data_IF_383550663357
#
_entry.id   IF_383550663357
#
_cell.length_a   1.000
_cell.length_b   1.000
_cell.length_c   1.000
_cell.angle_alpha   90.00
_cell.angle_beta   90.00
_cell.angle_gamma   90.00
#
_symmetry.space_group_name_H-M   'P 1'
#
loop_
_entity.id
_entity.type
_entity.pdbx_description
1 polymer ?
#
# COMPACT_ATOMS: atom_id res chain seq x y z
N UNK A 1 4.36 3.33 40.19
CA UNK A 1 3.89 3.36 38.97
C UNK A 1 4.90 2.57 38.32
N UNK A 2 4.61 1.93 36.87
CA UNK A 2 5.86 0.98 36.43
C UNK A 2 6.14 2.75 35.82
N UNK A 3 7.45 3.18 35.38
CA UNK A 3 7.62 4.39 34.45
C UNK A 3 7.43 4.14 32.98
N UNK A 4 6.59 5.43 32.34
CA UNK A 4 6.24 5.11 30.84
C UNK A 4 6.97 4.56 30.12
N UNK A 5 6.79 3.84 29.44
CA UNK A 5 7.73 3.31 28.18
C UNK A 5 8.38 4.85 26.85
N UNK A 6 9.30 4.64 26.78
CA UNK A 6 9.81 5.86 25.99
C UNK A 6 10.85 5.21 24.85
N UNK A 7 10.34 6.02 23.59
CA UNK A 7 10.71 5.63 22.07
C UNK A 7 12.27 5.60 22.70
N UNK A 8 13.16 4.88 22.16
CA UNK A 8 14.60 5.30 21.67
C UNK A 8 15.11 6.22 20.68
N UNK A 9 16.32 6.47 21.20
CA UNK A 9 17.02 7.54 20.08
C UNK A 9 16.42 8.07 18.87
N UNK A 10 16.83 6.29 17.68
CA UNK A 10 16.26 6.46 16.32
C UNK A 10 14.87 6.51 16.30
N UNK A 11 14.01 6.09 17.22
CA UNK A 11 12.71 5.84 16.70
C UNK A 11 12.07 7.63 17.16
N UNK A 12 12.52 8.12 18.48
CA UNK A 12 12.20 9.48 18.74
C UNK A 12 12.93 10.46 17.65
N UNK A 13 14.09 10.18 16.92
CA UNK A 13 14.96 10.77 15.32
C UNK A 13 13.65 10.88 14.43
N UNK A 14 12.95 9.78 14.26
CA UNK A 14 11.80 9.72 13.17
C UNK A 14 10.88 10.72 13.53
N UNK A 15 10.16 10.60 14.63
CA UNK A 15 9.02 11.22 15.04
C UNK A 15 9.26 12.59 14.91
N UNK A 16 10.05 13.24 15.14
CA UNK A 16 10.74 14.53 15.33
C UNK A 16 10.60 14.78 13.88
N UNK A 17 11.46 14.32 13.17
CA UNK A 17 11.80 14.14 11.11
C UNK A 17 10.19 14.20 10.76
N UNK A 18 9.05 13.47 11.34
CA UNK A 18 7.98 13.43 10.88
C UNK A 18 6.80 15.36 11.44
N UNK A 19 7.09 14.94 12.75
CA UNK A 19 6.71 16.59 13.19
C UNK A 19 7.70 17.59 12.45
N UNK A 20 8.70 17.85 11.95
CA UNK A 20 8.97 18.77 11.44
C UNK A 20 8.71 19.43 9.75
N UNK A 21 7.88 17.98 9.08
CA UNK A 21 7.35 18.24 7.97
C UNK A 21 5.73 18.06 8.37
N UNK A 22 5.35 18.26 9.23
CA UNK A 22 3.57 18.13 9.10
C UNK A 22 2.75 18.97 9.29
N UNK A 23 1.94 19.35 8.21
CA UNK A 23 1.36 21.01 7.77
C UNK A 23 0.43 21.26 9.17
N UNK A 24 -0.17 19.98 9.92
CA UNK A 24 -0.99 20.57 10.57
C UNK A 24 -1.08 20.15 12.22
N UNK A 25 -0.06 20.66 12.64
CA UNK A 25 0.24 20.10 14.24
C UNK A 25 1.18 19.58 14.41
N UNK A 26 1.05 18.51 15.36
CA UNK A 26 1.77 17.70 16.02
C UNK A 26 1.57 15.81 15.80
N UNK A 27 2.24 15.29 15.20
CA UNK A 27 2.42 13.66 15.97
C UNK A 27 2.41 13.21 16.88
N UNK A 28 1.84 12.38 17.61
CA UNK A 28 2.66 11.95 18.84
C UNK A 28 2.22 10.37 18.70
N UNK A 29 3.05 9.80 19.69
CA UNK A 29 3.03 8.00 19.65
C UNK A 29 2.75 7.81 20.89
N UNK A 30 1.94 6.88 21.17
CA UNK A 30 1.51 7.01 22.25
C UNK A 30 1.74 5.16 23.21
N UNK A 31 1.49 4.69 23.50
CA UNK A 31 1.39 2.96 23.77
C UNK A 31 0.44 2.25 25.17
N UNK A 32 -0.24 1.37 24.94
CA UNK A 32 -1.13 0.55 25.27
C UNK A 32 -0.61 -0.06 26.21
N UNK A 33 0.14 0.35 27.65
CA UNK A 33 0.62 -0.07 28.18
C UNK A 33 0.38 -1.06 29.48
N UNK A 34 -1.12 -1.07 29.45
CA UNK A 34 -2.10 -2.10 29.81
C UNK A 34 -2.84 -3.67 29.56
N UNK A 35 -1.23 -3.39 28.19
CA UNK A 35 -1.87 -4.61 27.30
C UNK A 35 -1.06 -5.96 27.63
N UNK A 36 -1.11 -7.37 27.88
CA UNK A 36 0.70 -8.01 27.62
C UNK A 36 0.81 -8.33 26.43
N UNK A 37 1.95 -8.18 26.27
CA UNK A 37 2.60 -8.80 24.86
C UNK A 37 2.08 -9.89 24.41
N UNK A 38 1.76 -9.72 23.26
CA UNK A 38 1.55 -11.26 22.76
C UNK A 38 2.56 -12.31 22.15
N UNK A 39 3.85 -11.72 22.18
CA UNK A 39 4.98 -12.19 21.72
C UNK A 39 5.38 -12.69 20.40
N UNK A 40 5.01 -11.92 19.38
CA UNK A 40 4.86 -11.96 18.29
C UNK A 40 4.42 -10.60 17.41
N UNK A 41 5.57 -9.99 16.34
CA UNK A 41 5.14 -8.35 15.86
C UNK A 41 4.39 -8.83 14.51
N UNK A 42 3.65 -7.60 14.11
CA UNK A 42 2.40 -8.04 13.01
C UNK A 42 2.36 -5.99 12.59
N UNK A 43 2.02 -6.02 11.75
CA UNK A 43 1.84 -4.59 11.39
C UNK A 43 0.92 -3.54 11.55
N UNK A 44 -0.33 -4.69 11.95
CA UNK A 44 -1.77 -4.08 12.61
C UNK A 44 -1.49 -3.64 13.77
N UNK A 45 -0.53 -3.80 14.70
CA UNK A 45 -0.49 -3.78 16.11
C UNK A 45 -0.39 -2.26 16.56
N UNK A 46 -0.89 -1.43 15.37
CA UNK A 46 -0.56 0.12 15.51
C UNK A 46 -2.13 0.68 15.56
N UNK A 47 -2.54 1.42 15.49
CA UNK A 47 -4.12 2.65 15.34
C UNK A 47 -3.58 3.91 15.21
N UNK A 48 -3.54 4.54 14.03
CA UNK A 48 -3.97 5.75 13.93
C UNK A 48 -4.83 6.36 14.06
N UNK A 49 -5.01 8.11 15.04
CA UNK A 49 -6.30 8.68 15.29
C UNK A 49 -5.93 9.84 15.02
N UNK A 50 -6.55 10.59 14.48
CA UNK A 50 -6.73 12.07 13.87
C UNK A 50 -7.55 13.04 14.54
N UNK A 51 -6.89 14.06 15.15
CA UNK A 51 -7.61 14.84 16.68
C UNK A 51 -7.45 16.08 15.81
N UNK A 52 -7.94 17.32 16.07
CA UNK A 52 -7.78 18.85 15.94
C UNK A 52 -6.56 19.42 16.02
N UNK A 53 -5.85 19.05 15.05
CA UNK A 53 -4.14 20.18 15.02
C UNK A 53 -3.13 19.06 15.51
N UNK A 54 -3.65 17.32 15.05
CA UNK A 54 -2.46 16.46 15.47
C UNK A 54 -3.21 14.74 14.80
N UNK A 55 -2.02 14.74 14.87
CA UNK A 55 -2.63 12.85 14.82
C UNK A 55 -1.34 12.27 16.12
N UNK A 56 -2.60 10.86 16.28
CA UNK A 56 -1.73 10.08 17.55
C UNK A 56 -1.93 8.89 16.82
N UNK A 57 -0.76 8.29 17.00
CA UNK A 57 -0.31 6.86 16.47
C UNK A 57 -0.28 6.04 18.58
N UNK A 58 -0.77 5.59 18.40
CA UNK A 58 -1.37 4.09 19.34
C UNK A 58 -0.35 3.01 19.03
N UNK A 59 0.75 2.47 19.76
CA UNK A 59 1.04 1.54 20.07
C UNK A 59 0.06 0.13 20.61
N UNK A 60 -0.51 -0.79 19.97
CA UNK A 60 -1.57 -1.56 20.94
C UNK A 60 -0.78 -2.46 21.54
N UNK A 61 0.39 -3.50 21.02
CA UNK A 61 1.22 -4.73 21.52
C UNK A 61 2.67 -3.57 22.10
N UNK A 62 3.28 -4.10 23.15
CA UNK A 62 4.40 -3.79 23.75
C UNK A 62 5.91 -4.90 23.26
N UNK A 63 5.11 -6.12 22.45
CA UNK A 63 6.44 -7.04 22.13
C UNK A 63 7.89 -6.25 21.48
N UNK A 64 7.43 -5.23 20.59
CA UNK A 64 8.62 -4.97 19.71
C UNK A 64 8.24 -3.46 19.85
N UNK A 65 7.82 -1.89 20.56
CA UNK A 65 7.23 -1.01 20.37
C UNK A 65 8.22 -0.09 19.65
N UNK A 66 9.39 0.20 19.93
CA UNK A 66 10.20 0.61 18.97
C UNK A 66 9.86 0.16 17.19
N UNK A 67 10.04 -0.72 16.85
CA UNK A 67 9.87 -1.29 15.75
C UNK A 67 8.70 -0.97 15.27
N UNK A 68 7.11 -1.40 15.92
CA UNK A 68 5.92 -1.07 15.68
C UNK A 68 5.61 0.35 15.41
N UNK A 69 6.18 1.76 16.63
CA UNK A 69 5.97 2.73 16.17
C UNK A 69 7.15 3.88 14.82
N UNK A 70 8.05 2.89 15.17
CA UNK A 70 8.80 3.61 13.84
C UNK A 70 8.59 3.13 12.39
N UNK A 71 7.88 1.94 12.46
CA UNK A 71 7.16 1.35 10.55
C UNK A 71 6.31 2.67 10.56
N UNK A 72 5.03 2.81 11.84
CA UNK A 72 4.17 3.75 11.01
C UNK A 72 4.40 5.27 11.04
N UNK A 73 5.49 5.76 11.61
CA UNK A 73 6.18 6.89 11.04
C UNK A 73 7.13 6.76 10.06
N UNK A 74 7.06 5.71 9.78
CA UNK A 74 7.76 5.81 8.04
C UNK A 74 7.20 5.88 7.00
N UNK A 75 6.01 5.42 7.34
CA UNK A 75 5.05 5.54 6.56
C UNK A 75 4.61 7.13 6.37
N UNK A 76 4.18 7.54 7.72
CA UNK A 76 3.88 8.50 7.34
C UNK A 76 4.71 9.71 6.61
N UNK A 77 6.23 9.39 6.89
CA UNK A 77 6.91 10.28 6.53
C UNK A 77 7.37 10.08 4.97
N UNK A 78 6.81 8.62 4.42
CA UNK A 78 6.44 8.61 3.17
C UNK A 78 5.93 9.40 2.51
N UNK A 79 4.54 9.22 3.06
CA UNK A 79 3.28 10.41 2.63
C UNK A 79 3.32 11.72 2.49
N UNK A 80 4.31 12.31 3.63
CA UNK A 80 4.34 13.68 3.85
C UNK A 80 5.88 13.88 2.92
N UNK A 81 6.81 13.25 2.38
CA UNK A 81 7.73 13.00 0.92
C UNK A 81 7.06 13.34 -0.23
N UNK A 82 5.42 12.77 -0.19
CA UNK A 82 5.22 13.15 -1.30
C UNK A 82 5.25 11.53 -2.17
N UNK A 83 5.05 10.74 -1.83
CA UNK A 83 5.15 8.97 -1.96
C UNK A 83 3.62 9.10 -2.87
N UNK A 84 3.56 8.20 -3.94
CA UNK A 84 2.20 7.68 -4.06
C UNK A 84 1.00 7.23 -2.82
N UNK A 85 -0.29 7.87 -3.32
CA UNK A 85 -0.85 7.33 -2.36
C UNK A 85 -2.09 6.01 -3.29
N UNK A 86 -2.96 5.52 -2.38
CA UNK A 86 -4.22 4.84 -3.06
C UNK A 86 -5.10 5.28 -2.55
N UNK A 87 -6.62 5.42 -3.45
CA UNK A 87 -8.04 5.72 -2.66
C UNK A 87 -8.79 4.81 -3.40
N UNK A 88 -9.72 4.68 -2.40
CA UNK A 88 -11.03 3.97 -3.00
C UNK A 88 -12.32 4.46 -3.19
N UNK A 89 -12.63 4.70 -4.47
CA UNK A 89 -13.70 5.92 -4.92
C UNK A 89 -14.65 5.03 -5.83
N UNK A 90 -14.54 3.43 -6.05
CA UNK A 90 -15.42 2.38 -6.87
C UNK A 90 -15.66 1.59 -5.55
N UNK A 91 -16.91 1.09 -6.11
CA UNK A 91 -17.86 -0.09 -5.45
C UNK A 91 -18.04 -0.75 -6.32
N UNK A 92 -18.27 -2.59 -6.56
CA UNK A 92 -19.00 -3.58 -6.94
C UNK A 92 -20.17 -3.69 -6.47
N UNK A 93 -20.69 -2.50 -5.60
CA UNK A 93 -22.25 -3.21 -5.09
C UNK A 93 -22.64 -3.65 -4.38
N UNK A 94 -20.96 -4.43 -3.59
CA UNK A 94 -21.41 -5.28 -2.48
C UNK A 94 -20.41 -5.01 -1.54
N UNK A 95 -20.65 -4.83 0.02
CA UNK A 95 -19.84 -4.29 0.66
C UNK A 95 -18.60 -4.89 1.25
N UNK A 96 -18.85 -6.22 1.26
CA UNK A 96 -17.84 -7.13 1.77
C UNK A 96 -16.76 -7.95 0.88
N UNK A 97 -17.10 -7.51 -0.80
CA UNK A 97 -16.51 -7.59 -1.73
C UNK A 97 -15.87 -6.43 -1.76
N UNK A 98 -16.38 -5.35 -1.63
CA UNK A 98 -15.19 -3.92 -1.97
C UNK A 98 -14.02 -4.16 -0.26
N UNK A 99 -14.41 -3.95 0.59
CA UNK A 99 -13.77 -4.43 1.49
C UNK A 99 -12.48 -5.58 1.73
N UNK A 100 -12.75 -6.71 0.46
CA UNK A 100 -12.30 -7.47 0.49
C UNK A 100 -10.83 -6.79 -0.45
N UNK A 101 -11.42 -6.09 -1.46
CA UNK A 101 -10.42 -6.03 -2.19
C UNK A 101 -9.95 -4.30 -1.91
N UNK A 102 -10.35 -3.96 -0.98
CA UNK A 102 -9.78 -2.56 -0.48
C UNK A 102 -8.46 -3.18 0.60
N UNK A 103 -8.34 -4.19 1.06
CA UNK A 103 -7.36 -4.93 2.46
C UNK A 103 -6.25 -5.21 1.29
N UNK A 104 -6.79 -6.17 0.15
CA UNK A 104 -5.78 -7.12 -0.99
C UNK A 104 -5.00 -6.16 -1.51
N UNK A 105 -5.36 -4.87 -2.27
CA UNK A 105 -5.35 -3.34 -2.38
C UNK A 105 -4.22 -2.92 -1.35
N UNK A 106 -4.61 -2.88 -0.65
CA UNK A 106 -3.52 -1.72 0.53
C UNK A 106 -2.46 -2.97 0.75
N UNK A 107 -2.61 -3.94 0.83
CA UNK A 107 -1.21 -5.23 1.84
C UNK A 107 -0.65 -5.06 0.42
N UNK A 108 -0.85 -5.38 -1.01
CA UNK A 108 0.13 -5.16 -2.33
C UNK A 108 0.70 -3.47 -2.11
N UNK A 109 0.15 -2.59 -2.14
CA UNK A 109 0.55 -1.57 -1.89
C UNK A 109 1.45 -1.19 -0.77
N UNK A 110 1.20 -1.99 0.58
CA UNK A 110 2.12 -1.87 1.92
C UNK A 110 3.80 -2.60 1.49
N UNK A 111 3.34 -3.70 0.38
CA UNK A 111 4.48 -4.53 0.43
C UNK A 111 5.92 -3.85 -0.66
N UNK A 112 4.93 -2.68 -1.84
CA UNK A 112 6.09 -1.86 -1.83
C UNK A 112 6.63 -0.93 -1.41
N UNK A 113 5.90 -0.50 -0.04
CA UNK A 113 6.65 1.03 0.78
C UNK A 113 7.41 -0.10 1.67
N UNK A 114 7.13 -0.99 2.45
CA UNK A 114 8.17 -2.12 3.26
C UNK A 114 9.33 -2.30 2.46
N UNK A 115 9.21 -2.28 1.01
CA UNK A 115 11.16 -2.19 0.79
C UNK A 115 11.85 -0.95 1.35
N UNK A 116 10.84 0.42 1.46
CA UNK A 116 11.47 1.26 1.57
C UNK A 116 11.73 1.34 3.27
N UNK A 117 11.11 1.01 4.16
CA UNK A 117 10.43 1.02 5.22
C UNK A 117 10.93 0.31 6.57
N UNK A 118 11.41 -1.45 5.71
CA UNK A 118 12.24 -2.73 6.19
C UNK A 118 13.63 -1.93 6.43
N UNK A 119 14.29 -1.17 4.89
CA UNK A 119 15.40 -0.96 4.31
C UNK A 119 15.73 0.00 5.32
N UNK A 120 15.34 1.57 5.68
CA UNK A 120 15.13 2.52 6.57
C UNK A 120 15.72 1.48 8.00
N UNK A 121 14.22 0.78 8.62
CA UNK A 121 14.60 0.67 9.71
C UNK A 121 15.86 -0.33 10.47
N UNK A 122 16.11 -1.34 9.43
CA UNK A 122 17.34 -2.29 9.72
C UNK A 122 18.43 -1.77 9.69
N UNK A 123 18.71 -0.14 8.55
CA UNK A 123 19.32 0.94 8.96
C UNK A 123 19.75 1.76 9.71
N UNK A 124 18.82 1.48 10.67
CA UNK A 124 19.28 2.50 12.11
C UNK A 124 18.78 0.79 12.98
N UNK A 125 19.12 0.26 13.18
CA UNK A 125 19.01 -1.14 14.00
C UNK A 125 17.91 -1.25 14.89
N UNK A 126 16.31 -1.01 14.19
CA UNK A 126 14.87 -0.62 14.86
C UNK A 126 14.80 -1.90 14.08
N UNK A 127 15.37 -3.29 13.77
CA UNK A 127 14.85 -4.77 13.45
C UNK A 127 16.40 -5.41 13.52
N UNK A 128 16.38 -6.14 14.53
CA UNK A 128 17.19 -7.05 15.59
C UNK A 128 16.71 -8.49 15.06
N UNK A 129 17.67 -9.26 15.54
CA UNK A 129 17.31 -10.71 15.22
C UNK A 129 16.18 -11.11 16.20
N UNK A 130 16.13 -10.46 17.08
CA UNK A 130 14.54 -10.21 18.00
C UNK A 130 13.07 -10.98 17.38
N UNK A 131 13.64 -9.58 16.59
CA UNK A 131 12.15 -8.69 16.15
C UNK A 131 12.06 -9.81 14.39
N UNK A 132 13.24 -10.47 14.28
CA UNK A 132 13.18 -11.49 13.24
C UNK A 132 12.12 -12.63 13.75
N UNK A 133 12.73 -12.65 14.69
CA UNK A 133 12.23 -14.40 15.36
C UNK A 133 11.05 -14.26 15.78
N UNK A 134 10.40 -12.73 16.34
CA UNK A 134 8.84 -12.09 16.53
C UNK A 134 7.88 -12.42 15.54
N UNK A 135 8.69 -11.60 14.09
CA UNK A 135 8.08 -11.39 13.13
C UNK A 135 7.94 -12.95 12.66
N UNK A 136 8.73 -14.03 12.44
CA UNK A 136 8.09 -15.23 12.01
C UNK A 136 6.81 -15.66 12.86
N UNK A 137 6.53 -15.69 14.04
CA UNK A 137 5.75 -15.73 14.73
C UNK A 137 4.50 -15.67 14.29
N UNK A 138 4.96 -14.00 13.87
CA UNK A 138 3.76 -13.43 13.48
C UNK A 138 3.10 -13.80 12.17
N UNK A 139 3.74 -14.02 11.43
CA UNK A 139 3.70 -15.05 10.11
C UNK A 139 2.67 -16.05 10.56
N UNK A 140 3.03 -17.06 11.22
CA UNK A 140 2.38 -18.71 12.12
C UNK A 140 1.29 -18.35 13.03
N UNK A 141 1.29 -17.04 13.17
CA UNK A 141 0.29 -17.10 14.17
C UNK A 141 -1.31 -15.95 13.00
N UNK A 142 -1.02 -15.69 12.05
CA UNK A 142 -1.80 -15.07 10.86
C UNK A 142 -2.27 -16.59 10.19
N UNK A 143 -1.10 -17.49 9.35
CA UNK A 143 -1.39 -17.67 7.92
C UNK A 143 -1.27 -19.03 8.69
N UNK A 144 -2.35 -20.05 8.54
CA UNK A 144 -2.23 -21.70 8.83
C UNK A 144 -1.44 -22.41 7.68
N UNK A 145 -0.64 -23.44 8.04
CA UNK A 145 0.55 -23.96 7.05
C UNK A 145 -0.84 -24.83 6.39
N UNK A 146 0.21 -24.81 4.78
CA UNK A 146 -0.50 -25.82 3.75
C UNK A 146 -0.33 -27.15 4.14
N UNK A 147 -1.93 -28.18 3.48
CA UNK A 147 -1.55 -29.29 3.52
C UNK A 147 -2.13 -30.02 2.39
N UNK A 148 -1.42 -31.27 2.25
CA UNK A 148 -2.14 -32.28 0.83
C UNK A 148 -3.66 -32.18 1.06
N UNK A 149 -4.49 -31.93 1.22
CA UNK A 149 -6.12 -32.31 0.99
C UNK A 149 -6.26 -30.50 0.29
N UNK A 150 -5.52 -29.84 -0.23
CA UNK A 150 -6.07 -28.65 -1.40
C UNK A 150 -6.68 -27.83 -0.66
N UNK A 151 -6.14 -27.32 0.65
CA UNK A 151 -7.07 -26.18 1.47
C UNK A 151 -6.62 -24.54 0.34
N UNK A 152 -7.54 -24.00 -0.73
CA UNK A 152 -7.70 -23.27 -1.46
C UNK A 152 -7.84 -21.87 -0.69
N UNK A 153 -8.31 -21.67 0.27
CA UNK A 153 -9.41 -21.23 0.80
C UNK A 153 -8.72 -20.30 1.31
N UNK A 154 -7.11 -20.30 2.19
CA UNK A 154 -6.13 -19.39 2.67
C UNK A 154 -5.18 -18.94 1.47
N UNK A 155 -5.30 -19.40 0.59
CA UNK A 155 -4.15 -19.90 -0.13
C UNK A 155 -3.37 -18.22 -1.09
N UNK A 156 -4.49 -17.13 -1.33
CA UNK A 156 -4.16 -15.56 -1.37
C UNK A 156 -3.74 -14.94 -0.11
N UNK A 157 -4.00 -15.14 1.04
CA UNK A 157 -3.74 -14.60 2.28
C UNK A 157 -1.97 -14.69 2.39
N UNK A 158 -1.86 -16.43 2.39
CA UNK A 158 -0.57 -16.77 2.26
C UNK A 158 0.37 -16.33 1.37
N UNK A 159 -0.15 -16.13 0.45
CA UNK A 159 0.48 -15.21 -0.97
C UNK A 159 1.16 -13.93 -0.44
N UNK A 160 -0.03 -13.39 0.11
CA UNK A 160 0.71 -11.62 0.27
C UNK A 160 1.09 -11.72 1.52
N UNK A 161 1.36 -12.50 2.78
CA UNK A 161 1.81 -12.53 3.97
C UNK A 161 2.90 -13.06 3.64
N UNK A 162 3.59 -14.02 2.62
CA UNK A 162 4.54 -14.61 2.30
C UNK A 162 5.37 -13.68 1.64
N UNK A 163 4.76 -13.38 0.86
CA UNK A 163 5.28 -11.63 -0.16
C UNK A 163 6.00 -10.42 0.40
N UNK A 164 5.12 -10.29 1.83
CA UNK A 164 5.69 -9.65 2.65
C UNK A 164 6.61 -9.67 3.31
N UNK A 165 7.13 -11.08 3.72
CA UNK A 165 7.61 -12.10 4.47
C UNK A 165 9.12 -11.61 3.78
N UNK A 166 9.22 -12.40 2.02
CA UNK A 166 10.13 -11.80 1.50
C UNK A 166 10.89 -10.40 1.77
N UNK A 167 9.85 -9.20 1.82
CA UNK A 167 10.32 -7.93 1.60
C UNK A 167 10.84 -7.73 2.85
N UNK A 168 10.28 -8.28 4.22
CA UNK A 168 10.88 -8.11 5.57
C UNK A 168 12.14 -8.58 5.64
N UNK A 169 12.37 -9.86 5.70
CA UNK A 169 13.58 -10.55 5.32
C UNK A 169 14.55 -10.06 5.02
N UNK A 170 14.41 -10.05 3.33
CA UNK A 170 15.29 -10.02 1.97
C UNK A 170 16.41 -10.39 1.77
N UNK A 171 17.73 -9.99 2.34
CA UNK A 171 19.10 -10.80 2.32
C UNK A 171 19.10 -11.63 3.61
N UNK A 172 18.20 -11.34 4.84
CA UNK A 172 18.18 -12.40 5.66
C UNK A 172 17.01 -13.77 5.35
N UNK A 173 16.61 -13.95 4.32
CA UNK A 173 15.66 -15.01 4.33
C UNK A 173 15.92 -16.68 3.93
N UNK A 174 17.30 -16.28 4.32
CA UNK A 174 18.19 -18.40 4.67
C UNK A 174 17.88 -18.23 5.70
N UNK A 175 17.59 -17.88 6.67
CA UNK A 175 17.55 -18.01 8.15
C UNK A 175 16.05 -18.50 8.40
N UNK A 176 14.87 -18.48 7.98
CA UNK A 176 13.54 -18.88 7.53
C UNK A 176 12.92 -19.50 6.61
N UNK A 177 14.09 -19.74 5.39
CA UNK A 177 13.46 -20.23 4.02
C UNK A 177 13.17 -21.71 4.21
N UNK A 178 13.85 -22.84 4.69
CA UNK A 178 13.74 -23.88 4.85
C UNK A 178 12.18 -24.16 5.61
N UNK A 179 12.02 -23.48 6.76
CA UNK A 179 10.83 -23.31 7.40
C UNK A 179 9.68 -22.84 6.59
N UNK A 180 9.79 -21.90 5.85
CA UNK A 180 8.49 -21.46 5.09
C UNK A 180 8.19 -22.20 3.88
N UNK A 181 9.22 -23.04 2.90
CA UNK A 181 9.20 -23.77 2.29
C UNK A 181 8.49 -24.91 2.35
N UNK A 182 9.06 -25.50 3.77
CA UNK A 182 8.23 -26.92 4.28
C UNK A 182 6.99 -26.62 4.58
N UNK A 183 6.40 -25.28 5.04
CA UNK A 183 5.20 -25.26 5.92
C UNK A 183 4.14 -24.54 4.62
N UNK A 184 4.93 -23.84 3.59
CA UNK A 184 4.05 -23.01 2.52
C UNK A 184 4.09 -23.34 1.28
N UNK A 185 4.93 -24.19 0.67
CA UNK A 185 5.33 -24.66 -0.62
C UNK A 185 4.94 -24.13 -1.74
N UNK A 186 3.49 -23.83 -1.84
CA UNK A 186 2.59 -23.37 -3.01
C UNK A 186 3.10 -21.99 -2.86
N UNK A 187 2.48 -21.42 -1.95
CA UNK A 187 2.37 -19.87 -1.86
C UNK A 187 3.90 -19.23 -1.45
N UNK A 188 4.97 -20.18 -1.19
CA UNK A 188 5.93 -19.38 -1.00
C UNK A 188 6.74 -19.38 -2.27
N UNK A 189 6.58 -20.55 -3.23
CA UNK A 189 6.97 -20.19 -4.53
C UNK A 189 6.49 -18.90 -5.24
N UNK A 190 4.76 -18.51 -5.35
CA UNK A 190 4.37 -17.83 -6.28
C UNK A 190 5.07 -16.48 -5.77
N UNK A 191 5.29 -16.62 -4.22
CA UNK A 191 5.69 -14.72 -3.53
C UNK A 191 7.36 -14.91 -3.96
N UNK A 192 8.26 -15.98 -4.01
CA UNK A 192 9.31 -15.95 -4.49
C UNK A 192 9.43 -15.38 -5.96
N UNK A 193 8.20 -16.01 -6.63
CA UNK A 193 8.50 -15.49 -7.78
C UNK A 193 7.68 -14.22 -8.29
N UNK A 194 7.07 -13.53 -7.46
CA UNK A 194 7.10 -12.39 -7.62
C UNK A 194 7.94 -11.41 -6.58
N UNK A 195 8.38 -11.39 -5.68
CA UNK A 195 9.55 -11.03 -4.97
C UNK A 195 10.94 -10.71 -5.61
N UNK A 196 11.39 -12.04 -6.16
CA UNK A 196 12.80 -11.74 -7.79
C UNK A 196 12.03 -10.67 -8.91
N UNK A 197 11.09 -10.38 -9.33
CA UNK A 197 10.29 -9.60 -10.19
C UNK A 197 10.40 -7.96 -9.36
N UNK A 198 9.75 -7.69 -8.68
CA UNK A 198 9.83 -6.66 -7.89
C UNK A 198 11.47 -6.03 -7.62
N UNK A 199 12.21 -6.91 -7.02
CA UNK A 199 13.35 -6.46 -7.00
C UNK A 199 14.36 -6.10 -7.69
N UNK A 200 14.14 -6.70 -8.97
CA UNK A 200 15.40 -6.40 -10.01
C UNK A 200 15.56 -4.93 -10.23
N UNK A 201 14.56 -4.13 -9.79
CA UNK A 201 14.91 -2.29 -9.25
C UNK A 201 14.64 -2.03 -7.98
N UNK A 202 15.46 -1.33 -7.65
CA UNK A 202 15.37 -0.18 -6.57
C UNK A 202 14.67 0.62 -6.14
N UNK A 203 13.80 1.09 -5.51
CA UNK A 203 12.44 2.60 -5.17
C UNK A 203 13.85 3.15 -4.41
N UNK A 204 14.14 4.01 -5.11
CA UNK A 204 15.19 5.10 -5.27
C UNK A 204 14.11 6.78 -5.50
N UNK A 205 12.90 6.81 -5.68
CA UNK A 205 11.91 7.89 -5.95
C UNK A 205 10.44 7.75 -6.11
N UNK A 206 9.61 8.64 -5.71
CA UNK A 206 8.05 8.29 -5.89
C UNK A 206 7.81 8.09 -7.28
N UNK A 207 8.24 7.76 -8.33
CA UNK A 207 8.48 7.56 -9.41
C UNK A 207 8.45 5.92 -9.61
N UNK A 208 9.44 5.71 -8.88
CA UNK A 208 9.52 3.86 -9.11
C UNK A 208 8.71 3.31 -8.25
N UNK A 209 8.59 4.06 -6.59
CA UNK A 209 7.59 3.59 -6.13
C UNK A 209 6.24 2.95 -6.66
N UNK A 210 5.78 4.07 -7.72
CA UNK A 210 4.05 4.25 -8.14
C UNK A 210 4.57 3.02 -9.12
N UNK A 211 5.63 2.68 -10.10
CA UNK A 211 6.05 1.66 -10.90
C UNK A 211 6.08 -0.07 -10.40
N UNK A 212 6.14 0.10 -9.03
CA UNK A 212 6.55 -1.02 -8.51
C UNK A 212 4.86 -1.17 -8.02
N UNK A 213 4.36 -0.16 -7.26
CA UNK A 213 2.91 -1.00 -6.94
C UNK A 213 2.22 -1.21 -8.50
N UNK A 214 2.13 -0.59 -9.28
CA UNK A 214 1.25 -1.29 -10.09
C UNK A 214 2.32 -2.41 -11.17
N UNK A 215 3.33 -3.28 -10.73
CA UNK A 215 3.75 -3.82 -11.05
C UNK A 215 2.94 -5.46 -10.19
N UNK A 216 3.50 -5.01 -8.54
CA UNK A 216 2.90 -5.84 -8.06
C UNK A 216 1.16 -5.83 -8.32
N UNK A 217 0.28 -5.57 -8.63
CA UNK A 217 -0.76 -5.78 -8.54
C UNK A 217 -0.94 -6.17 -10.24
N UNK A 218 -0.43 -5.71 -11.17
CA UNK A 218 -0.09 -7.15 -12.55
C UNK A 218 0.18 -7.97 -12.48
N UNK A 219 1.29 -8.46 -11.52
CA UNK A 219 1.56 -10.18 -10.54
C UNK A 219 0.83 -10.69 -9.69
N UNK A 220 0.43 -10.37 -8.87
CA UNK A 220 -0.64 -10.46 -8.30
C UNK A 220 -2.30 -11.05 -9.39
N UNK A 221 -2.39 -10.50 -9.64
CA UNK A 221 -3.45 -10.89 -10.97
C UNK A 221 -2.95 -11.83 -11.58
N UNK A 222 -1.70 -11.54 -12.32
CA UNK A 222 -1.59 -12.80 -12.96
C UNK A 222 -1.18 -13.94 -12.30
N UNK A 223 -0.93 -14.35 -11.27
CA UNK A 223 -0.58 -15.17 -9.90
C UNK A 223 -2.07 -15.75 -9.77
N UNK A 224 -2.88 -15.10 -9.36
CA UNK A 224 -4.41 -15.54 -9.02
C UNK A 224 -5.08 -16.74 -10.62
N UNK A 225 -4.74 -15.68 -11.66
CA UNK A 225 -5.21 -16.19 -13.10
C UNK A 225 -4.41 -17.95 -13.48
N UNK A 226 -3.22 -17.92 -12.90
CA UNK A 226 -2.48 -19.46 -12.74
C UNK A 226 -2.76 -20.21 -12.01
N UNK A 227 -3.53 -19.95 -10.57
CA UNK A 227 -4.26 -20.21 -9.88
C UNK A 227 -5.45 -21.25 -9.71
N UNK A 228 -5.86 -20.38 -11.01
CA UNK A 228 -7.69 -20.41 -12.05
C UNK A 228 -8.33 -19.35 -10.83
N UNK A 229 -8.49 -18.27 -10.11
CA UNK A 229 -8.97 -17.92 -9.48
C UNK A 229 -9.42 -16.33 -10.10
N UNK A 230 -10.33 -15.19 -9.78
CA UNK A 230 -10.50 -14.62 -10.63
C UNK A 230 -9.35 -13.43 -10.39
N UNK A 231 -8.99 -12.53 -11.38
CA UNK A 231 -8.00 -11.05 -11.45
C UNK A 231 -8.84 -10.22 -10.41
N UNK A 232 -8.01 -9.69 -9.58
CA UNK A 232 -8.78 -8.55 -8.57
C UNK A 232 -8.73 -6.99 -9.86
N UNK A 233 -8.53 -7.00 -10.64
CA UNK A 233 -8.58 -5.96 -11.40
C UNK A 233 -7.72 -4.69 -10.83
N UNK A 234 -7.08 -4.62 -9.89
CA UNK A 234 -6.96 -3.47 -9.22
C UNK A 234 -6.51 -2.78 -10.08
N UNK A 235 -5.85 -2.41 -11.44
CA UNK A 235 -5.21 -1.70 -12.44
C UNK A 235 -6.70 -0.63 -12.26
N UNK A 236 -8.04 -1.30 -12.21
CA UNK A 236 -9.24 -0.47 -12.31
C UNK A 236 -9.78 0.36 -11.23
N UNK A 237 -10.35 -0.25 -9.86
CA UNK A 237 -10.62 -0.81 -8.85
C UNK A 237 -9.94 0.54 -7.83
N UNK A 238 -8.43 0.04 -8.13
CA UNK A 238 -7.69 1.22 -7.13
C UNK A 238 -7.14 2.27 -7.85
N UNK A 239 -6.93 3.83 -6.95
CA UNK A 239 -6.90 4.91 -8.09
C UNK A 239 -5.51 5.03 -7.40
N UNK A 240 -4.43 5.25 -7.66
CA UNK A 240 -3.04 5.55 -7.55
C UNK A 240 -2.44 6.87 -8.24
N UNK A 241 -2.24 7.29 -6.93
CA UNK A 241 -1.75 9.39 -7.35
C UNK A 241 -1.01 9.12 -7.73
N UNK A 242 -0.84 10.09 -9.55
CA UNK A 242 -0.24 9.97 -10.31
C UNK A 242 1.51 10.59 -10.33
N UNK A 243 2.52 10.20 -10.68
CA UNK A 243 3.38 10.75 -10.93
C UNK A 243 3.61 10.88 -12.23
N UNK A 244 4.10 12.82 -12.35
CA UNK A 244 3.83 13.27 -13.95
C UNK A 244 5.23 14.13 -13.77
N UNK A 245 5.79 14.36 -14.83
CA UNK A 245 6.44 15.19 -15.33
C UNK A 245 5.89 16.70 -15.54
N UNK A 246 6.51 17.49 -15.46
CA UNK A 246 6.33 19.09 -15.74
C UNK A 246 6.02 19.00 -17.00
N UNK A 247 6.58 18.36 -18.01
CA UNK A 247 6.13 18.34 -19.28
C UNK A 247 4.90 17.84 -19.44
N UNK A 248 4.51 16.39 -18.80
CA UNK A 248 2.96 15.33 -18.68
C UNK A 248 2.10 17.01 -18.17
N UNK A 249 2.43 17.34 -17.54
CA UNK A 249 1.40 18.35 -16.73
C UNK A 249 0.80 19.25 -18.09
N UNK A 250 1.77 19.42 -18.74
CA UNK A 250 1.03 20.39 -20.10
C UNK A 250 0.65 19.94 -21.26
N UNK A 251 0.59 19.04 -21.21
CA UNK A 251 0.00 17.90 -22.07
C UNK A 251 -1.49 18.06 -22.37
N UNK A 252 -2.02 17.68 -23.65
CA UNK A 252 -3.63 17.18 -23.11
C UNK A 252 -3.97 16.36 -22.65
N UNK A 253 -5.08 15.84 -21.79
CA UNK A 253 -5.65 14.65 -21.54
C UNK A 253 -5.47 13.79 -22.00
N UNK A 254 -6.08 14.01 -23.37
CA UNK A 254 -5.91 12.46 -24.44
C UNK A 254 -4.16 12.09 -24.88
N UNK A 255 -3.62 12.64 -24.37
CA UNK A 255 -2.29 12.56 -24.86
C UNK A 255 -1.22 11.73 -23.62
N UNK A 256 -1.89 11.68 -22.64
CA UNK A 256 -1.18 11.05 -20.95
C UNK A 256 -2.48 10.30 -20.90
N UNK A 257 -3.83 10.16 -20.58
CA UNK A 257 -5.05 9.64 -19.89
C UNK A 257 -5.62 8.94 -20.92
N UNK A 258 -5.90 7.73 -20.74
CA UNK A 258 -7.31 7.42 -21.57
C UNK A 258 -8.53 7.39 -20.35
N UNK A 259 -10.01 7.95 -21.01
CA UNK A 259 -11.00 7.75 -20.32
C UNK A 259 -11.98 7.17 -20.28
N UNK A 260 -11.95 5.68 -19.08
CA UNK A 260 -12.35 4.41 -19.51
C UNK A 260 -13.79 4.62 -18.88
N UNK A 261 -15.10 3.87 -19.75
CA UNK A 261 -16.24 3.95 -18.54
C UNK A 261 -16.19 2.61 -17.57
N UNK A 262 -16.79 2.98 -16.29
CA UNK A 262 -16.38 1.76 -15.23
C UNK A 262 -17.46 1.06 -15.59
N UNK A 263 -17.19 0.03 -15.28
CA UNK A 263 -18.49 -1.09 -14.88
C UNK A 263 -18.75 -1.06 -13.60
N UNK A 264 -18.16 -0.38 -12.62
CA UNK A 264 -18.12 -0.34 -11.38
C UNK A 264 -18.99 0.74 -10.61
N UNK A 265 -19.22 1.00 -9.78
CA UNK A 265 -20.24 2.61 -9.14
C UNK A 265 -19.37 2.96 -8.16
N UNK A 266 -19.50 4.24 -7.92
CA UNK A 266 -19.29 5.06 -7.05
C UNK A 266 -19.54 4.87 -6.09
N UNK A 267 -18.95 4.58 -4.55
CA UNK A 267 -19.16 4.43 -3.27
C UNK A 267 -20.37 5.49 -2.80
N UNK A 268 -21.46 5.92 -3.75
CA UNK A 268 -22.52 6.64 -3.10
C UNK A 268 -23.60 5.59 -4.16
N UNK A 269 -23.20 4.85 -4.71
CA UNK A 269 -24.44 3.79 -5.51
C UNK A 269 -24.31 4.66 -7.15
N UNK A 270 -23.65 5.60 -7.38
CA UNK A 270 -24.04 6.11 -8.72
C UNK A 270 -23.55 4.86 -9.98
N UNK A 271 -23.54 4.70 -11.05
CA UNK A 271 -23.50 4.31 -12.52
C UNK A 271 -22.77 4.92 -12.96
N UNK A 272 -22.79 5.99 -13.68
CA UNK A 272 -22.24 7.15 -14.49
C UNK A 272 -20.99 7.21 -14.19
N UNK A 273 -20.00 6.42 -13.98
CA UNK A 273 -18.32 6.78 -13.79
C UNK A 273 -17.51 6.04 -14.40
N UNK A 274 -16.51 7.04 -14.94
CA UNK A 274 -15.14 6.99 -15.51
C UNK A 274 -13.81 7.03 -14.73
N UNK A 275 -13.20 5.75 -15.11
CA UNK A 275 -11.53 6.42 -14.96
C UNK A 275 -10.58 6.73 -15.38
N UNK A 276 -9.72 7.27 -15.26
CA UNK A 276 -8.85 7.89 -15.75
C UNK A 276 -7.36 7.06 -16.16
N UNK A 277 -7.56 6.10 -16.73
CA UNK A 277 -6.22 5.62 -17.29
C UNK A 277 -5.32 6.02 -17.58
N UNK A 278 -3.90 5.89 -17.01
CA UNK A 278 -2.90 5.88 -17.57
C UNK A 278 -2.33 5.32 -19.05
N UNK A 279 -1.89 5.92 -19.90
CA UNK A 279 -1.63 5.23 -21.10
C UNK A 279 -0.50 4.08 -21.07
N UNK A 280 0.37 4.32 -20.42
CA UNK A 280 1.68 3.94 -20.23
C UNK A 280 1.29 2.50 -19.54
N UNK A 281 0.39 2.45 -18.89
CA UNK A 281 0.79 1.76 -17.49
C UNK A 281 -0.99 1.32 -17.21
N UNK A 282 -1.64 1.91 -17.70
CA UNK A 282 -3.42 0.95 -17.79
C UNK A 282 -3.93 0.80 -16.16
N UNK A 283 -3.18 1.85 -15.33
CA UNK A 283 -3.71 2.17 -13.75
C UNK A 283 -4.61 3.46 -13.87
N UNK A 284 -5.44 3.02 -13.34
CA UNK A 284 -6.39 4.46 -12.61
C UNK A 284 -5.42 5.24 -12.02
N UNK A 285 -6.00 6.59 -12.61
CA UNK A 285 -5.06 7.71 -11.80
C UNK A 285 -6.11 8.70 -10.74
N UNK A 286 -7.65 8.89 -11.61
CA UNK A 286 -8.49 9.25 -10.70
C UNK A 286 -10.02 8.90 -11.57
N UNK A 287 -10.68 9.25 -10.77
CA UNK A 287 -12.21 8.82 -10.56
C UNK A 287 -12.85 10.24 -11.48
N UNK A 288 -14.17 10.16 -11.97
CA UNK A 288 -14.96 11.06 -12.45
C UNK A 288 -16.40 10.87 -12.96
N UNK A 289 -17.50 11.94 -12.66
CA UNK A 289 -18.64 11.32 -13.33
C UNK A 289 -19.01 11.94 -14.67
N UNK A 290 -19.68 10.96 -15.49
CA UNK A 290 -20.11 11.46 -16.73
C UNK A 290 -20.23 13.14 -16.97
N UNK A 291 -20.29 13.61 -17.66
CA UNK A 291 -20.78 14.89 -18.26
C UNK A 291 -22.00 15.24 -18.05
N UNK A 292 -22.96 15.43 -17.57
CA UNK A 292 -24.60 15.61 -17.28
C UNK A 292 -24.60 16.05 -18.86
N UNK A 293 -26.48 16.04 -19.27
CA UNK A 293 -26.71 16.63 -20.28
C UNK A 293 -26.86 16.25 -22.09
N UNK A 294 -27.50 17.12 -22.71
CA UNK A 294 -27.23 16.40 -24.02
C UNK A 294 -26.22 17.15 -24.71
N UNK A 295 -25.38 17.46 -24.22
CA UNK A 295 -24.32 18.26 -24.76
C UNK A 295 -22.84 17.31 -24.28
N UNK A 296 -22.97 16.11 -23.75
CA UNK A 296 -21.99 15.28 -23.14
C UNK A 296 -21.10 14.88 -23.95
N UNK A 297 -20.78 14.45 -25.40
CA UNK A 297 -20.34 14.50 -26.30
C UNK A 297 -18.56 15.25 -26.32
N UNK A 298 -19.56 16.98 -26.39
CA UNK A 298 -18.83 17.62 -26.68
C UNK A 298 -18.21 18.01 -25.54
N UNK A 299 -18.65 18.30 -23.93
CA UNK A 299 -18.01 18.01 -22.75
C UNK A 299 -16.81 17.21 -22.95
N UNK A 300 -16.74 15.94 -23.02
CA UNK A 300 -15.52 15.06 -23.39
C UNK A 300 -14.52 15.39 -24.18
N UNK A 301 -15.02 16.00 -25.32
CA UNK A 301 -14.15 16.38 -26.36
C UNK A 301 -13.46 16.99 -25.75
N UNK A 302 -14.05 18.16 -25.36
CA UNK A 302 -13.27 19.56 -24.41
C UNK A 302 -12.21 19.01 -23.47
N UNK A 303 -12.95 18.46 -22.88
CA UNK A 303 -11.98 17.67 -21.61
C UNK A 303 -10.44 16.83 -22.03
N UNK A 304 -10.97 16.32 -22.79
CA UNK A 304 -9.84 15.25 -23.69
C UNK A 304 -8.74 16.26 -24.49
N UNK A 305 -9.03 17.45 -24.54
CA UNK A 305 -8.33 18.65 -24.76
C UNK A 305 -7.79 19.99 -24.08
N UNK A 306 -7.86 19.39 -23.34
CA UNK A 306 -7.37 20.25 -22.06
C UNK A 306 -6.36 20.01 -21.37
N UNK A 307 -5.37 20.73 -20.81
CA UNK A 307 -3.93 20.51 -20.26
C UNK A 307 -4.34 19.52 -19.02
N UNK A 308 -3.97 18.85 -18.76
CA UNK A 308 -3.78 17.35 -17.39
C UNK A 308 -3.37 17.82 -16.17
N UNK A 309 -2.88 19.36 -16.31
CA UNK A 309 -2.48 19.87 -14.82
C UNK A 309 -4.46 20.64 -14.22
N UNK A 310 -5.20 20.80 -15.19
CA UNK A 310 -5.89 21.52 -15.34
C UNK A 310 -7.25 20.73 -14.37
N UNK A 311 -7.49 19.44 -15.78
CA UNK A 311 -8.16 18.62 -15.14
C UNK A 311 -7.74 18.16 -13.67
N UNK A 312 -6.46 17.78 -13.27
CA UNK A 312 -6.29 17.20 -11.89
C UNK A 312 -6.59 18.16 -10.73
N UNK A 313 -6.14 19.61 -11.14
CA UNK A 313 -6.71 20.43 -10.06
C UNK A 313 -8.19 20.59 -9.79
N UNK A 314 -9.34 20.44 -11.08
CA UNK A 314 -10.21 20.78 -11.72
C UNK A 314 -11.53 19.67 -10.70
N UNK A 315 -10.73 18.30 -10.57
CA UNK A 315 -10.85 17.18 -9.82
C UNK A 315 -10.50 16.84 -8.57
N UNK A 316 -9.70 17.83 -7.78
CA UNK A 316 -9.19 17.86 -7.23
C UNK A 316 -8.02 16.47 -6.49
N UNK A 317 -7.41 16.02 -7.40
CA UNK A 317 -6.89 14.77 -7.41
C UNK A 317 -5.47 14.91 -7.08
N UNK A 318 -5.20 14.15 -6.03
CA UNK A 318 -3.83 14.83 -5.55
C UNK A 318 -2.70 14.15 -7.10
N UNK A 319 -2.05 14.84 -7.11
CA UNK A 319 -0.57 14.07 -8.12
C UNK A 319 0.61 14.93 -7.43
N UNK A 320 1.71 13.83 -8.17
CA UNK A 320 3.46 14.19 -7.44
C UNK A 320 3.75 14.83 -8.85
N UNK A 321 4.45 15.86 -8.83
CA UNK A 321 5.58 16.03 -10.21
C UNK A 321 6.94 15.64 -10.02
N UNK A 322 7.36 14.78 -10.34
CA UNK A 322 8.47 14.07 -10.55
C UNK A 322 9.46 15.22 -11.05
N UNK A 323 10.71 15.86 -10.26
CA UNK A 323 12.26 16.89 -10.32
C UNK A 323 12.44 16.08 -11.67
#
# INVERSE_FOLDING_TARGET
MPKPFQLNQEAQSLLDAVNELYPEGSVFVQFDQDKEPVGYVRHDQARQTTLPGGLVITVTDMTAPNYTASHELLHLLMLLRGFPQIFFQLSLGDEQLDEQMMIMSTDLYDVAMHRVVVAEQRKHGLIDEQVEVEYLKGIQATISKENDQGDDDERTLRLLTLLDALVFYGDHIDQVKDQLTTDYPVAFAAAQKMYDQITERRIDSPFEMRRQIVKLYQLFDAQLLEWGLPALHNNEFTTVSPVLSARQLRLKVRQVFEIFHSDMEDRQGHDDVYIGLRRNDHQNSFTLHGPAGKDRAQAFVKMYDEPVEQLLKELNVPFIVRK
#
